data_IF_508511114717
#
_entry.id   IF_508511114717
#
_cell.length_a   1.000
_cell.length_b   1.000
_cell.length_c   1.000
_cell.angle_alpha   90.00
_cell.angle_beta   90.00
_cell.angle_gamma   90.00
#
_symmetry.space_group_name_H-M   'P 1'
#
loop_
_entity.id
_entity.type
_entity.pdbx_description
1 polymer ?
#
# COMPACT_ATOMS: atom_id res chain seq x y z
N UNK A 1 -6.20 -14.26 -7.61
CA UNK A 1 -6.30 -13.13 -8.21
C UNK A 1 -5.47 -12.37 -9.00
N UNK A 2 -5.87 -11.94 -9.95
CA UNK A 2 -4.92 -11.27 -11.04
C UNK A 2 -3.95 -10.31 -10.36
N UNK A 3 -2.99 -9.88 -11.00
CA UNK A 3 -2.02 -9.28 -10.70
C UNK A 3 -2.69 -7.58 -10.54
N UNK A 4 -3.35 -7.24 -11.00
CA UNK A 4 -4.30 -5.42 -10.46
C UNK A 4 -4.82 -5.80 -8.73
N UNK A 5 -5.18 -7.01 -8.35
CA UNK A 5 -5.03 -6.94 -6.91
C UNK A 5 -4.21 -6.98 -5.83
N UNK A 6 -2.84 -6.92 -6.12
CA UNK A 6 -1.56 -6.71 -5.12
C UNK A 6 -1.98 -5.14 -4.20
N UNK A 7 -1.98 -4.47 -5.19
CA UNK A 7 -2.27 -2.92 -4.48
C UNK A 7 -3.94 -2.76 -3.63
N UNK A 8 -4.69 -3.33 -4.15
CA UNK A 8 -6.11 -3.95 -3.23
C UNK A 8 -5.80 -4.11 -2.00
N UNK A 9 -4.83 -5.14 -2.06
CA UNK A 9 -4.83 -6.66 -0.69
C UNK A 9 -3.66 -5.64 0.43
N UNK A 10 -2.85 -5.19 -0.09
CA UNK A 10 -1.81 -4.56 0.67
C UNK A 10 -2.63 -3.61 1.07
N UNK A 11 -3.59 -2.89 0.57
CA UNK A 11 -4.30 -1.47 1.19
C UNK A 11 -5.16 -1.64 2.06
N UNK A 12 -5.78 -2.52 2.11
CA UNK A 12 -6.75 -3.32 2.61
C UNK A 12 -5.95 -3.55 4.18
N UNK A 13 -4.60 -4.58 4.31
CA UNK A 13 -4.18 -5.41 5.16
C UNK A 13 -3.55 -3.73 5.93
N UNK A 14 -3.35 -2.70 5.34
CA UNK A 14 -2.75 -1.69 5.86
C UNK A 14 -3.59 -0.64 6.66
N UNK A 15 -4.81 -1.12 6.43
CA UNK A 15 -5.88 0.26 6.97
C UNK A 15 -6.81 -1.04 7.93
N UNK A 16 -6.55 -2.08 7.90
CA UNK A 16 -7.23 -3.18 8.66
C UNK A 16 -5.99 -3.25 10.30
N UNK A 17 -4.71 -2.98 9.59
CA UNK A 17 -3.90 -2.75 10.98
C UNK A 17 -4.54 -1.72 12.51
N UNK A 18 -5.11 -0.77 11.41
CA UNK A 18 -5.85 0.46 12.59
C UNK A 18 -7.09 0.15 12.86
N UNK A 19 -7.64 -1.29 12.79
CA UNK A 19 -8.98 -1.56 13.42
C UNK A 19 -10.02 -1.78 12.23
N UNK A 20 -9.69 -1.36 10.95
CA UNK A 20 -10.96 -1.18 9.95
C UNK A 20 -11.02 -3.02 9.57
N UNK A 21 -12.31 -3.24 9.16
CA UNK A 21 -12.70 -4.33 8.57
C UNK A 21 -13.02 -4.32 7.09
N UNK A 22 -12.36 -3.70 6.62
CA UNK A 22 -11.97 -3.22 4.92
C UNK A 22 -11.59 -4.51 3.80
N UNK A 23 -12.55 -4.96 3.22
CA UNK A 23 -12.01 -6.34 2.10
C UNK A 23 -11.36 -5.86 0.77
N UNK A 24 -10.53 -6.15 0.26
CA UNK A 24 -9.51 -5.97 -0.71
C UNK A 24 -10.19 -5.51 -2.07
N UNK A 25 -11.68 -6.16 -1.87
CA UNK A 25 -12.41 -5.81 -3.38
C UNK A 25 -13.29 -4.72 -2.92
N UNK A 26 -13.40 -3.97 -1.98
CA UNK A 26 -14.23 -2.24 -1.78
C UNK A 26 -12.67 -1.37 -2.26
N UNK A 27 -11.58 -1.75 -1.34
CA UNK A 27 -11.07 -1.43 -1.57
C UNK A 27 -10.37 -0.89 -3.69
N UNK A 28 -10.61 -2.27 -3.77
CA UNK A 28 -10.24 -1.94 -5.31
C UNK A 28 -11.23 -1.64 -6.50
N UNK A 29 -12.17 -1.96 -6.11
CA UNK A 29 -13.61 -0.92 -6.72
C UNK A 29 -13.44 0.68 -5.69
N UNK A 30 -13.23 0.84 -4.68
CA UNK A 30 -12.91 2.81 -4.19
C UNK A 30 -11.70 3.38 -5.42
N UNK A 31 -10.36 2.64 -5.50
CA UNK A 31 -9.40 3.39 -6.23
C UNK A 31 -9.26 2.77 -7.71
N UNK A 32 -10.49 2.19 -8.50
CA UNK A 32 -10.16 1.92 -9.63
C UNK A 32 -10.27 3.06 -10.72
N UNK A 33 -9.69 3.08 -11.37
CA UNK A 33 -9.52 4.07 -13.05
C UNK A 33 -10.29 3.60 -13.52
N UNK A 34 -11.42 4.45 -13.66
CA UNK A 34 -12.66 4.19 -14.84
C UNK A 34 -12.08 3.83 -16.11
N UNK A 35 -11.19 4.69 -16.47
CA UNK A 35 -10.95 5.10 -17.81
C UNK A 35 -9.58 3.93 -18.17
N UNK A 36 -9.07 3.10 -17.28
CA UNK A 36 -7.94 2.18 -17.95
C UNK A 36 -8.64 0.53 -17.31
N UNK A 37 -9.44 0.88 -16.31
CA UNK A 37 -9.86 -0.56 -15.33
C UNK A 37 -8.86 -0.82 -14.92
N UNK A 38 -7.76 0.34 -14.20
CA UNK A 38 -6.98 -0.08 -13.94
C UNK A 38 -6.96 0.11 -12.06
N UNK A 39 -6.61 -1.32 -11.27
CA UNK A 39 -6.19 -0.90 -9.80
C UNK A 39 -4.89 -0.94 -9.09
N UNK A 40 -4.09 -0.81 -10.05
CA UNK A 40 -2.62 -0.57 -9.67
C UNK A 40 -2.03 0.92 -9.90
N UNK A 41 -2.88 1.98 -9.41
CA UNK A 41 -2.83 3.65 -9.43
C UNK A 41 -2.58 3.73 -7.78
N UNK A 42 -1.23 4.34 -7.66
CA UNK A 42 -0.95 4.63 -6.25
C UNK A 42 -1.04 5.78 -5.44
N UNK A 43 -1.63 6.61 -6.69
CA UNK A 43 -2.00 8.32 -6.47
C UNK A 43 -4.11 7.66 -5.85
N UNK A 44 -4.49 6.45 -6.75
CA UNK A 44 -6.01 5.86 -6.43
C UNK A 44 -6.28 5.78 -5.13
N UNK A 45 -4.84 4.50 -4.62
CA UNK A 45 -4.96 4.15 -3.49
C UNK A 45 -4.76 5.44 -2.44
N UNK A 46 -3.99 5.85 -2.36
CA UNK A 46 -4.01 6.85 -1.53
C UNK A 46 -5.19 7.45 -1.14
N UNK A 47 -5.77 7.83 -2.29
CA UNK A 47 -7.18 8.72 -2.10
C UNK A 47 -8.11 7.86 -1.58
N UNK A 48 -8.28 6.89 -2.16
CA UNK A 48 -9.33 5.85 -1.71
C UNK A 48 -9.25 5.47 -0.05
N UNK A 49 -7.81 5.83 0.43
CA UNK A 49 -7.51 5.41 1.73
C UNK A 49 -7.77 6.70 2.59
N UNK A 50 -7.72 8.22 1.82
CA UNK A 50 -8.05 9.57 2.14
C UNK A 50 -9.57 9.35 2.35
N UNK A 51 -10.34 8.86 1.55
CA UNK A 51 -11.94 8.76 1.79
C UNK A 51 -12.23 7.92 3.00
N UNK A 52 -11.62 7.33 3.18
CA UNK A 52 -11.77 6.58 4.45
C UNK A 52 -11.10 7.02 5.80
N UNK A 53 -10.61 8.37 5.32
CA UNK A 53 -10.87 9.38 6.83
C UNK A 53 -8.98 9.00 7.36
N UNK A 54 -8.32 8.07 6.32
CA UNK A 54 -6.60 7.96 6.70
C UNK A 54 -5.38 9.12 6.17
N UNK A 55 -5.21 9.98 7.11
CA UNK A 55 -3.90 10.31 5.96
C UNK A 55 -3.04 9.37 5.40
N UNK A 56 -3.24 9.36 4.09
CA UNK A 56 -2.45 8.51 3.29
C UNK A 56 -1.73 9.26 1.89
N UNK A 57 -0.43 9.06 1.12
CA UNK A 57 0.02 9.86 0.10
C UNK A 57 1.31 8.55 0.00
N UNK A 58 1.56 9.20 -1.48
CA UNK A 58 2.59 8.58 -2.49
C UNK A 58 3.65 9.30 -2.11
N UNK A 59 4.89 8.74 -1.99
CA UNK A 59 6.44 9.44 -2.60
C UNK A 59 7.31 8.23 -2.67
N UNK A 60 7.92 9.24 -3.50
CA UNK A 60 9.59 8.50 -3.64
C UNK A 60 10.49 8.55 -2.27
N UNK A 61 10.77 7.55 -1.53
CA UNK A 61 11.61 6.89 -0.55
C UNK A 61 12.49 6.08 -0.73
N UNK A 62 13.64 6.68 -0.34
CA UNK A 62 15.16 5.72 0.36
C UNK A 62 14.99 5.10 1.64
N UNK A 63 15.88 4.32 2.15
CA UNK A 63 15.67 3.55 3.07
C UNK A 63 16.05 4.55 4.32
N UNK A 64 16.68 5.42 4.39
CA UNK A 64 15.98 6.46 5.45
C UNK A 64 14.90 7.39 5.40
N UNK A 65 13.66 7.25 4.63
CA UNK A 65 12.48 7.63 4.27
C UNK A 65 12.02 6.77 5.35
N UNK A 66 12.13 5.26 4.13
CA UNK A 66 11.49 4.10 5.21
C UNK A 66 11.55 3.75 6.70
N UNK A 67 12.82 3.92 7.46
CA UNK A 67 12.97 3.77 8.40
C UNK A 67 12.16 5.04 9.32
N UNK A 68 12.15 6.45 8.85
CA UNK A 68 11.52 7.11 9.43
C UNK A 68 9.86 6.88 9.51
N UNK A 69 9.48 6.68 8.33
CA UNK A 69 8.06 6.54 8.45
C UNK A 69 7.47 5.46 9.48
N UNK A 70 8.16 4.12 9.36
CA UNK A 70 8.47 2.67 10.29
C UNK A 70 8.62 4.02 11.71
N UNK A 71 9.78 4.42 12.32
CA UNK A 71 9.61 4.97 13.39
C UNK A 71 8.41 5.89 13.78
N UNK A 72 7.49 6.48 13.27
CA UNK A 72 6.71 7.46 13.11
C UNK A 72 5.36 6.43 13.08
N UNK A 73 5.25 5.27 12.99
CA UNK A 73 4.11 4.09 13.19
C UNK A 73 3.39 3.70 12.22
N UNK A 74 3.54 4.47 10.51
CA UNK A 74 3.14 4.41 9.54
C UNK A 74 3.08 3.32 8.87
N UNK A 75 2.29 2.73 8.58
CA UNK A 75 2.37 1.43 7.97
C UNK A 75 2.34 1.79 6.24
N UNK A 76 2.84 1.11 5.58
CA UNK A 76 3.87 1.11 3.96
C UNK A 76 3.51 0.42 3.36
N UNK A 77 3.16 0.81 2.58
CA UNK A 77 3.30 -0.60 1.01
C UNK A 77 4.45 0.12 0.17
N UNK A 78 5.24 -1.12 -0.15
CA UNK A 78 6.43 -0.45 -1.12
C UNK A 78 5.96 -1.23 -2.22
N UNK A 79 6.75 -0.75 -3.74
CA UNK A 79 6.43 -1.62 -4.61
C UNK A 79 8.02 -1.76 -4.78
N UNK A 80 7.59 -2.99 -5.31
CA UNK A 80 9.18 -4.26 -5.39
C UNK A 80 9.32 -4.67 -6.59
N UNK A 81 10.42 -4.98 -7.56
CA UNK A 81 10.80 -5.88 -9.16
C UNK A 81 11.11 -6.92 -8.78
N UNK A 82 10.28 -7.96 -9.44
CA UNK A 82 10.39 -9.79 -9.54
C UNK A 82 10.43 -10.13 -10.73
N UNK A 83 11.25 -11.08 -10.69
CA UNK A 83 11.82 -11.54 -11.83
C UNK A 83 10.56 -13.28 -11.19
N UNK A 84 10.03 -13.09 -12.47
CA UNK A 84 9.20 -14.27 -12.26
C UNK A 84 9.72 -15.28 -13.72
N UNK A 85 9.70 -16.52 -12.98
CA UNK A 85 10.39 -17.23 -14.09
C UNK A 85 9.16 -17.84 -15.32
N UNK A 86 9.78 -17.66 -16.33
CA UNK A 86 9.39 -17.31 -17.67
C UNK A 86 8.79 -15.88 -18.22
N UNK A 87 9.21 -14.93 -17.71
CA UNK A 87 8.69 -13.82 -18.08
C UNK A 87 10.20 -12.90 -18.34
N UNK A 88 10.16 -12.03 -19.42
CA UNK A 88 11.23 -11.24 -20.16
C UNK A 88 11.78 -10.25 -19.04
N UNK A 89 10.66 -9.52 -18.53
CA UNK A 89 10.57 -8.46 -17.84
C UNK A 89 10.19 -8.89 -16.40
N UNK A 90 10.96 -7.78 -15.73
CA UNK A 90 10.46 -7.49 -14.18
C UNK A 90 9.26 -7.64 -13.79
N UNK A 91 8.50 -7.82 -13.21
CA UNK A 91 6.86 -7.51 -12.21
C UNK A 91 7.55 -6.22 -11.22
N UNK A 92 6.45 -5.53 -11.32
CA UNK A 92 6.22 -4.74 -9.88
C UNK A 92 5.20 -5.53 -9.64
N UNK A 93 5.16 -5.56 -7.80
CA UNK A 93 4.52 -5.73 -6.81
C UNK A 93 4.92 -5.25 -5.84
N UNK A 94 3.44 -4.85 -5.15
CA UNK A 94 3.42 -3.87 -3.99
C UNK A 94 3.32 -4.82 -2.87
N UNK A 95 3.89 -4.86 -1.93
CA UNK A 95 4.41 -5.27 -0.86
C UNK A 95 4.19 -4.71 0.69
N UNK A 96 3.60 -5.26 1.50
CA UNK A 96 3.45 -4.48 2.58
C UNK A 96 4.44 -4.19 3.21
N UNK A 97 5.20 -3.53 3.60
CA UNK A 97 6.81 -3.18 4.84
C UNK A 97 6.33 -3.39 6.13
N UNK A 98 6.52 -4.49 7.23
CA UNK A 98 6.40 -4.96 8.33
C UNK A 98 7.81 -4.25 9.38
N UNK A 99 8.88 -3.67 8.52
CA UNK A 99 9.82 -3.55 9.22
C UNK A 99 11.70 -3.68 9.39
N UNK A 100 12.64 -3.53 9.67
CA UNK A 100 13.99 -3.91 9.10
C UNK A 100 14.35 -4.71 10.53
N UNK A 101 15.02 -5.76 10.16
CA UNK A 101 15.49 -6.31 11.45
C UNK A 101 17.22 -6.29 11.18
N UNK A 102 17.99 -6.98 12.50
CA UNK A 102 19.73 -7.52 12.17
C UNK A 102 19.56 -8.81 12.88
N UNK A 103 20.28 -9.82 12.02
CA UNK A 103 20.80 -11.33 12.15
C UNK A 103 22.14 -11.17 13.02
N UNK A 104 22.25 -11.45 14.17
CA UNK A 104 23.92 -11.54 15.04
C UNK A 104 24.60 -12.51 14.81
N UNK A 105 23.66 -13.77 14.19
CA UNK A 105 24.45 -14.68 13.39
C UNK A 105 25.00 -14.60 12.46
N UNK A 106 24.18 -14.04 11.59
CA UNK A 106 24.99 -14.24 9.81
C UNK A 106 25.20 -12.46 10.18
N UNK A 107 25.63 -11.52 10.75
CA UNK A 107 25.80 -10.38 10.73
C UNK A 107 25.39 -9.57 9.20
N UNK A 108 23.51 -9.32 8.91
CA UNK A 108 23.20 -9.35 8.13
C UNK A 108 21.74 -8.58 8.29
N UNK A 109 21.66 -7.42 7.41
CA UNK A 109 20.65 -6.89 7.60
C UNK A 109 19.42 -7.27 6.72
N UNK A 110 17.83 -7.18 7.20
CA UNK A 110 16.90 -8.22 6.61
C UNK A 110 15.58 -7.24 6.72
N UNK A 111 15.08 -7.33 5.90
CA UNK A 111 13.37 -6.48 5.75
C UNK A 111 12.43 -7.41 5.79
N UNK A 112 11.62 -7.15 6.67
CA UNK A 112 10.36 -7.82 6.50
C UNK A 112 9.38 -7.62 5.92
N UNK A 113 8.39 -8.36 5.05
CA UNK A 113 7.45 -8.24 4.01
C UNK A 113 6.49 -9.12 3.80
N UNK A 114 5.36 -8.11 3.86
CA UNK A 114 4.19 -8.92 3.70
C UNK A 114 3.93 -9.32 1.83
N UNK A 115 3.66 -10.54 1.53
CA UNK A 115 3.83 -10.44 -0.35
C UNK A 115 1.96 -11.05 -0.95
N UNK A 116 1.41 -10.22 -1.07
CA UNK A 116 -0.28 -10.71 -1.64
C UNK A 116 -0.17 -11.37 -2.06
N UNK A 117 1.01 -11.72 -3.19
CA UNK A 117 0.90 -12.44 -4.18
C UNK A 117 1.58 -13.82 -4.25
N UNK A 118 1.51 -14.19 -2.87
CA UNK A 118 2.37 -15.47 -1.84
C UNK A 118 1.07 -16.43 -2.38
N UNK A 119 1.46 -17.75 -2.96
CA UNK A 119 0.38 -19.11 -3.19
C UNK A 119 0.21 -19.64 -2.07
N UNK A 120 0.99 -19.28 -0.83
CA UNK A 120 0.47 -19.68 0.48
C UNK A 120 0.42 -18.81 1.59
N UNK A 121 -0.44 -18.98 2.68
CA UNK A 121 -0.57 -18.10 3.79
C UNK A 121 0.77 -17.54 4.88
N UNK A 122 1.27 -19.23 4.69
CA UNK A 122 2.93 -19.16 5.44
C UNK A 122 3.62 -18.53 4.37
N UNK A 123 3.40 -18.21 3.19
CA UNK A 123 4.29 -17.36 2.55
C UNK A 123 4.28 -15.99 2.06
N UNK A 124 3.22 -15.39 3.26
CA UNK A 124 2.77 -13.87 2.75
C UNK A 124 3.75 -13.31 3.57
N UNK A 125 4.06 -13.72 4.86
CA UNK A 125 5.14 -13.19 5.48
C UNK A 125 6.70 -13.37 5.11
N UNK A 126 7.44 -12.60 4.22
CA UNK A 126 8.48 -12.69 3.76
C UNK A 126 9.46 -12.08 4.26
N UNK A 127 10.56 -12.93 4.61
CA UNK A 127 12.14 -12.29 4.92
C UNK A 127 13.00 -11.69 3.95
N UNK A 128 13.62 -10.71 3.48
CA UNK A 128 14.19 -10.47 2.63
C UNK A 128 15.85 -9.96 3.11
N UNK A 129 17.07 -10.38 2.57
CA UNK A 129 17.99 -9.35 2.54
C UNK A 129 18.14 -8.16 2.67
N UNK A 130 18.37 -7.05 3.17
CA UNK A 130 18.17 -5.89 2.81
C UNK A 130 19.11 -4.81 1.59
N UNK A 131 20.40 -5.83 1.41
CA UNK A 131 20.96 -5.95 -0.10
C UNK A 131 20.28 -6.49 -1.26
N UNK A 132 19.46 -7.43 -0.97
CA UNK A 132 18.17 -7.94 -2.42
C UNK A 132 17.49 -7.11 -2.27
N UNK A 133 16.53 -6.62 -1.06
CA UNK A 133 15.50 -5.20 -1.21
C UNK A 133 16.02 -4.01 -2.13
N UNK A 134 16.86 -3.20 -1.63
CA UNK A 134 17.65 -2.30 -2.20
C UNK A 134 17.66 -2.62 -3.59
N UNK A 135 18.11 -3.66 -3.88
CA UNK A 135 18.25 -4.21 -5.60
C UNK A 135 17.11 -3.99 -6.07
N UNK A 136 15.85 -4.03 -5.20
CA UNK A 136 14.90 -4.58 -6.28
C UNK A 136 13.81 -3.71 -6.08
N UNK A 137 13.19 -2.71 -5.12
CA UNK A 137 12.58 -1.63 -4.63
C UNK A 137 12.81 -0.64 -5.65
N UNK A 138 11.97 -0.09 -6.14
CA UNK A 138 11.49 1.13 -7.07
C UNK A 138 11.63 2.43 -6.73
N UNK A 139 11.94 2.57 -5.27
CA UNK A 139 11.73 3.76 -4.60
C UNK A 139 10.33 4.51 -4.35
N UNK A 140 9.57 3.93 -4.69
CA UNK A 140 8.03 4.12 -4.65
C UNK A 140 7.42 3.52 -3.61
N UNK A 141 6.77 4.54 -2.56
CA UNK A 141 5.85 3.98 -2.08
C UNK A 141 4.48 4.38 -1.50
N UNK A 142 3.93 4.14 -0.91
CA UNK A 142 2.67 4.47 -0.17
C UNK A 142 2.40 4.19 1.23
N UNK A 143 2.73 5.55 1.90
CA UNK A 143 2.50 5.75 3.39
C UNK A 143 1.29 6.15 4.01
N UNK A 144 0.96 5.27 5.67
CA UNK A 144 -0.31 5.18 5.91
C UNK A 144 -0.48 5.67 7.49
N UNK A 145 -1.15 6.83 7.95
CA UNK A 145 -0.92 7.34 8.80
C UNK A 145 -2.49 6.82 9.74
N UNK A 146 -2.72 5.93 11.12
CA UNK A 146 -3.62 6.11 11.71
C UNK A 146 -4.68 7.12 11.89
N UNK A 147 -5.83 7.33 11.87
CA UNK A 147 -6.76 7.91 11.78
C UNK A 147 -6.81 9.27 12.96
N UNK A 148 -6.43 10.39 13.07
CA UNK A 148 -6.55 11.35 14.27
C UNK A 148 -7.50 11.24 15.09
N UNK A 149 -7.39 10.90 16.35
CA UNK A 149 -8.10 10.52 17.26
C UNK A 149 -9.15 11.69 17.41
N UNK A 150 -9.12 13.20 17.04
CA UNK A 150 -10.38 13.53 16.91
C UNK A 150 -11.23 14.29 15.83
N UNK A 151 -11.24 12.97 14.72
CA UNK A 151 -12.28 13.35 13.99
C UNK A 151 -13.41 12.44 14.32
N UNK A 152 -14.30 13.04 15.34
CA UNK A 152 -14.83 12.54 15.71
C UNK A 152 -16.04 11.50 14.07
N UNK A 153 -16.27 10.37 14.93
CA UNK A 153 -16.39 9.14 14.13
C UNK A 153 -17.22 9.34 13.22
N UNK A 154 -18.10 10.44 13.29
CA UNK A 154 -19.74 10.59 12.83
C UNK A 154 -19.68 11.73 11.79
N UNK A 155 -18.67 12.11 10.96
CA UNK A 155 -18.54 12.81 9.68
C UNK A 155 -18.58 12.06 8.68
N UNK A 156 -19.63 11.77 7.62
CA UNK A 156 -19.98 11.38 6.69
C UNK A 156 -18.90 12.30 5.65
N UNK A 157 -17.52 12.15 5.36
CA UNK A 157 -16.93 12.54 4.21
C UNK A 157 -18.00 13.26 3.32
N UNK A 158 -18.47 14.47 2.90
CA UNK A 158 -19.38 14.75 2.00
C UNK A 158 -18.64 15.36 0.80
N UNK A 159 -17.77 14.47 -0.31
CA UNK A 159 -16.80 15.43 -1.56
C UNK A 159 -17.84 15.87 -2.01
N UNK A 160 -18.16 17.32 -2.18
CA UNK A 160 -18.77 17.77 -3.40
C UNK A 160 -17.80 17.96 -4.72
N UNK A 161 -18.35 16.85 -5.53
CA UNK A 161 -17.21 17.50 -7.18
C UNK A 161 -18.34 17.87 -7.88
N UNK A 162 -17.51 19.06 -8.53
CA UNK A 162 -18.16 19.46 -9.48
C UNK A 162 -17.95 18.62 -10.72
N UNK A 163 -18.53 18.25 -11.49
CA UNK A 163 -18.36 17.27 -12.54
C UNK A 163 -18.63 17.94 -13.95
N UNK A 164 -19.36 19.07 -13.76
CA UNK A 164 -19.49 19.85 -15.30
C UNK A 164 -19.84 21.16 -14.46
N UNK A 165 -19.56 22.43 -15.27
CA UNK A 165 -19.71 23.91 -15.14
C UNK A 165 -21.46 23.65 -14.21
N UNK A 166 -22.11 24.26 -13.40
CA UNK A 166 -23.61 24.12 -13.06
C UNK A 166 -23.68 22.57 -12.70
N UNK A 167 -23.24 21.55 -12.88
CA UNK A 167 -23.58 20.67 -11.74
C UNK A 167 -23.07 19.82 -10.52
N UNK A 168 -23.60 19.60 -9.47
CA UNK A 168 -23.13 19.17 -8.56
C UNK A 168 -23.78 17.97 -7.93
N UNK A 169 -22.70 17.02 -8.04
CA UNK A 169 -23.19 15.26 -7.50
C UNK A 169 -22.74 15.35 -6.09
N UNK A 170 -23.51 14.90 -5.14
CA UNK A 170 -23.11 14.50 -4.19
C UNK A 170 -22.95 13.34 -4.03
N UNK A 171 -21.60 12.87 -4.16
CA UNK A 171 -21.20 11.28 -3.63
C UNK A 171 -21.00 10.92 -2.01
N UNK A 172 -21.71 10.28 -1.77
CA UNK A 172 -22.02 9.51 -0.45
C UNK A 172 -21.00 8.13 -0.20
#
# INVERSE_FOLDING_TARGET
FGREMDLPLVMAALMNRYGEDILPEEVAYAMEDKATSSTGNAAFAAAAAGCCGYPCWQAWMDLADLRAQIHDDCSIAVRVERRVRGQRDPVGVWMGLRGFGHDDAVLADFVLLNDPTADSNGAVNCTMALVDFMRYFTGRAIALRAKPRDVAANRPLRMRCELVPGETADVY
#
